data_IF_584125853418
#
_entry.id   IF_584125853418
#
_cell.length_a   1.000
_cell.length_b   1.000
_cell.length_c   1.000
_cell.angle_alpha   90.00
_cell.angle_beta   90.00
_cell.angle_gamma   90.00
#
_symmetry.space_group_name_H-M   'P 1'
#
loop_
_entity.id
_entity.type
_entity.pdbx_description
1 polymer ?
#
# COMPACT_ATOMS: atom_id res chain seq x y z
N UNK A 1 30.79 11.51 -6.08
CA UNK A 1 29.69 11.02 -4.76
C UNK A 1 30.09 9.41 -4.28
N UNK A 2 29.70 8.73 -3.37
CA UNK A 2 29.25 7.39 -3.45
C UNK A 2 28.05 7.14 -3.96
N UNK A 3 27.88 5.53 -4.23
CA UNK A 3 26.75 4.88 -4.57
C UNK A 3 26.52 3.16 -3.73
N UNK A 4 25.99 3.47 -2.52
CA UNK A 4 25.66 2.18 -2.32
C UNK A 4 24.48 1.25 -2.84
N UNK A 5 24.35 -0.22 -2.84
CA UNK A 5 23.17 -0.88 -3.41
C UNK A 5 22.97 -1.58 -2.34
N UNK A 6 21.59 -1.68 -2.16
CA UNK A 6 20.87 -2.54 -1.37
C UNK A 6 20.00 -3.25 -1.61
N UNK A 7 19.51 -4.59 -1.59
CA UNK A 7 18.70 -5.75 -1.71
C UNK A 7 17.85 -5.61 -0.79
N UNK A 8 16.05 -5.16 -0.55
CA UNK A 8 15.47 -4.90 0.21
C UNK A 8 14.40 -6.12 0.21
N UNK A 9 14.56 -7.17 1.01
CA UNK A 9 13.83 -8.18 0.70
C UNK A 9 12.33 -8.19 0.74
N UNK A 10 11.57 -7.01 1.32
CA UNK A 10 10.12 -6.74 1.47
C UNK A 10 10.11 -5.59 0.72
N UNK A 11 10.78 -5.11 0.04
CA UNK A 11 10.42 -3.93 -0.76
C UNK A 11 9.70 -4.39 -2.04
N UNK A 12 8.62 -4.96 -2.24
CA UNK A 12 7.76 -5.52 -3.14
C UNK A 12 6.14 -5.18 -3.58
N UNK A 13 6.34 -3.85 -2.70
CA UNK A 13 5.24 -2.47 -3.51
C UNK A 13 5.45 -1.31 -3.46
N UNK A 14 5.03 -0.27 -4.09
CA UNK A 14 5.39 1.02 -3.70
C UNK A 14 5.43 1.89 -2.43
N UNK A 15 4.18 0.95 -1.28
CA UNK A 15 4.10 1.58 0.06
C UNK A 15 5.96 1.00 0.76
N UNK A 16 6.12 0.08 0.63
CA UNK A 16 7.58 -0.02 0.77
C UNK A 16 8.43 0.85 0.20
N UNK A 17 8.30 1.23 -1.05
CA UNK A 17 9.52 2.16 -1.57
C UNK A 17 9.51 3.33 -1.07
N UNK A 18 8.12 3.87 -1.12
CA UNK A 18 7.67 5.50 -0.77
C UNK A 18 8.65 5.29 1.02
N UNK A 19 7.96 4.00 1.82
CA UNK A 19 8.57 4.30 3.06
C UNK A 19 10.34 4.59 3.17
N UNK A 20 10.67 3.70 2.57
CA UNK A 20 12.18 3.64 2.58
C UNK A 20 12.78 4.82 1.94
N UNK A 21 11.99 5.91 0.73
CA UNK A 21 11.82 7.03 0.27
C UNK A 21 12.13 8.20 1.13
N UNK A 22 10.82 8.06 1.64
CA UNK A 22 11.07 9.01 2.85
C UNK A 22 11.29 9.32 4.47
N UNK A 23 11.89 7.55 4.23
CA UNK A 23 12.78 7.56 5.31
C UNK A 23 14.51 8.29 5.43
N UNK A 24 15.06 7.80 3.73
CA UNK A 24 15.81 8.35 3.48
C UNK A 24 16.32 9.85 3.06
N UNK A 25 14.99 10.49 1.96
CA UNK A 25 15.47 12.10 1.93
C UNK A 25 15.52 12.50 3.14
N UNK A 26 15.26 12.34 4.36
CA UNK A 26 15.43 12.99 5.69
C UNK A 26 16.71 12.93 5.98
N UNK A 27 17.74 12.45 5.84
CA UNK A 27 19.18 12.39 6.18
C UNK A 27 19.78 13.42 5.30
N UNK A 28 20.74 13.93 6.17
CA UNK A 28 21.68 14.42 5.60
C UNK A 28 22.94 13.95 4.19
N UNK A 29 23.01 14.77 3.00
CA UNK A 29 24.48 14.16 2.66
C UNK A 29 23.91 12.87 1.55
N UNK A 30 22.28 12.74 1.41
CA UNK A 30 21.67 11.89 0.31
C UNK A 30 21.39 12.84 -0.52
N UNK A 31 22.12 12.64 -2.01
CA UNK A 31 21.84 13.24 -3.10
C UNK A 31 20.78 12.48 -4.18
N UNK A 32 20.19 11.99 -4.15
CA UNK A 32 19.59 10.68 -5.27
C UNK A 32 19.49 9.78 -4.41
N UNK A 33 18.51 8.87 -5.01
CA UNK A 33 17.27 7.90 -4.57
C UNK A 33 16.83 7.07 -6.21
N UNK A 34 17.25 5.60 -6.24
CA UNK A 34 16.88 5.00 -7.41
C UNK A 34 16.41 3.88 -6.76
N UNK A 35 15.20 3.34 -7.56
CA UNK A 35 14.63 2.43 -6.91
C UNK A 35 14.31 1.20 -8.19
N UNK A 36 14.54 -0.41 -7.93
CA UNK A 36 14.15 -1.18 -8.39
C UNK A 36 13.39 -2.45 -7.69
N UNK A 37 12.19 -1.76 -7.74
CA UNK A 37 10.97 -2.81 -7.52
C UNK A 37 11.35 -4.60 -7.66
N UNK A 38 11.67 -4.54 -9.33
CA UNK A 38 11.88 -5.84 -9.96
C UNK A 38 12.68 -6.89 -9.05
N UNK A 39 14.36 -5.82 -9.22
CA UNK A 39 15.06 -6.39 -8.52
C UNK A 39 14.99 -6.17 -6.85
N UNK A 40 14.31 -5.71 -6.34
CA UNK A 40 14.65 -5.15 -5.35
C UNK A 40 15.21 -4.60 -4.42
N UNK A 41 15.92 -3.68 -5.30
CA UNK A 41 17.37 -3.47 -5.50
C UNK A 41 16.81 -1.69 -4.94
N UNK A 42 17.75 -0.84 -3.73
CA UNK A 42 17.75 0.16 -3.79
C UNK A 42 19.04 1.22 -4.09
N UNK A 43 19.26 1.87 -4.85
CA UNK A 43 19.97 2.18 -5.14
C UNK A 43 20.65 4.13 -4.60
N UNK A 44 21.48 3.80 -3.14
CA UNK A 44 21.48 5.48 -2.61
C UNK A 44 22.64 6.29 -3.70
N UNK A 45 22.78 7.43 -3.58
CA UNK A 45 23.72 8.34 -3.52
C UNK A 45 23.88 8.96 -2.55
N UNK A 46 25.11 9.24 -2.02
CA UNK A 46 25.30 9.58 -1.37
C UNK A 46 26.50 10.27 -0.61
N UNK A 47 26.94 11.05 0.20
CA UNK A 47 28.83 11.52 0.49
C UNK A 47 28.40 11.54 1.94
N UNK A 48 27.84 10.10 2.69
CA UNK A 48 28.01 9.92 4.26
C UNK A 48 28.12 8.50 3.88
N UNK A 49 28.38 7.78 4.94
CA UNK A 49 28.84 6.08 5.27
C UNK A 49 27.66 5.39 5.04
N UNK A 50 27.80 3.96 4.03
CA UNK A 50 27.08 2.83 3.96
C UNK A 50 26.33 2.06 5.18
N UNK A 51 26.86 2.55 6.18
CA UNK A 51 27.08 1.87 7.37
C UNK A 51 25.02 2.79 8.37
N UNK A 52 25.78 4.17 7.73
CA UNK A 52 24.55 5.00 8.32
C UNK A 52 23.14 5.05 7.68
N UNK A 53 22.90 4.76 6.07
CA UNK A 53 22.17 4.34 5.88
C UNK A 53 21.80 3.19 5.84
N UNK A 54 22.15 1.88 6.05
CA UNK A 54 21.77 0.60 6.89
C UNK A 54 21.13 0.83 8.10
N UNK A 55 21.41 1.78 9.07
CA UNK A 55 20.80 1.78 10.37
C UNK A 55 19.65 2.48 10.27
N UNK A 56 19.40 3.40 9.24
CA UNK A 56 18.12 3.79 8.93
C UNK A 56 16.83 2.88 8.04
N UNK A 57 17.81 2.27 7.45
CA UNK A 57 17.07 0.81 6.36
C UNK A 57 16.60 0.04 7.69
N UNK A 58 17.28 0.03 8.87
CA UNK A 58 16.72 -1.08 9.85
C UNK A 58 15.32 -1.38 10.47
N UNK A 59 15.15 -0.42 11.06
CA UNK A 59 14.00 -0.25 11.56
C UNK A 59 12.51 -0.87 10.54
N UNK A 60 12.73 -0.25 9.43
CA UNK A 60 11.92 -0.53 8.34
C UNK A 60 11.81 -1.50 8.26
N UNK A 61 12.16 -2.94 8.80
CA UNK A 61 11.86 -4.56 9.17
C UNK A 61 11.87 -4.87 7.67
N UNK A 62 12.16 -4.56 6.65
CA UNK A 62 12.42 -5.36 4.99
C UNK A 62 13.45 -6.01 4.78
N UNK A 63 14.16 -6.31 5.93
CA UNK A 63 15.22 -7.26 5.57
C UNK A 63 16.38 -6.54 4.20
N UNK A 64 16.47 -5.41 4.49
CA UNK A 64 17.63 -4.62 3.74
C UNK A 64 19.04 -5.14 3.96
N UNK A 65 19.55 -5.32 2.73
CA UNK A 65 21.24 -6.17 2.71
C UNK A 65 21.95 -4.99 1.83
N UNK A 66 23.18 -4.92 2.13
CA UNK A 66 24.11 -4.10 1.21
C UNK A 66 24.64 -5.66 0.70
N UNK A 67 24.44 -5.20 -0.80
CA UNK A 67 25.25 -5.86 -1.87
C UNK A 67 26.24 -5.01 -2.70
N UNK A 68 26.03 -4.31 -3.00
CA UNK A 68 27.36 -3.32 -3.55
C UNK A 68 27.98 -2.02 -3.41
N UNK A 69 29.15 -1.40 -3.31
CA UNK A 69 29.37 -0.30 -2.82
C UNK A 69 30.12 0.13 -4.11
N UNK A 70 30.42 1.85 -4.24
CA UNK A 70 30.96 2.18 -5.64
C UNK A 70 31.20 3.93 -5.38
N UNK A 71 32.16 4.24 -5.60
CA UNK A 71 33.07 5.49 -5.36
C UNK A 71 33.20 5.95 -6.42
N UNK A 72 33.16 7.41 -6.34
CA UNK A 72 33.13 8.37 -7.48
C UNK A 72 32.25 8.01 -8.79
N UNK A 73 30.86 8.19 -8.38
CA UNK A 73 30.17 7.67 -9.81
C UNK A 73 29.24 9.16 -10.28
N UNK A 74 29.61 9.51 -10.89
CA UNK A 74 28.39 10.49 -11.85
C UNK A 74 26.91 10.52 -11.16
N UNK A 75 26.23 11.45 -10.96
CA UNK A 75 24.72 11.33 -10.36
C UNK A 75 24.32 10.99 -12.02
N UNK A 76 23.32 10.28 -12.35
CA UNK A 76 22.02 10.45 -13.70
C UNK A 76 22.10 12.13 -13.29
N UNK A 77 21.82 12.69 -14.45
CA UNK A 77 21.27 13.91 -14.85
C UNK A 77 20.03 13.87 -14.92
N UNK A 78 19.10 14.30 -14.08
CA UNK A 78 17.36 13.50 -14.43
C UNK A 78 17.19 14.70 -15.03
N UNK A 79 15.92 14.08 -16.13
CA UNK A 79 15.30 14.24 -16.79
C UNK A 79 13.68 13.55 -16.25
N UNK A 80 13.71 12.77 -15.39
CA UNK A 80 12.75 11.26 -15.36
C UNK A 80 11.51 11.94 -14.44
N UNK A 81 12.05 12.60 -13.01
CA UNK A 81 11.82 12.65 -11.97
C UNK A 81 9.97 13.73 -11.96
N UNK A 82 9.92 14.18 -12.60
CA UNK A 82 8.54 15.32 -13.21
C UNK A 82 7.94 14.89 -13.77
N UNK A 83 7.92 13.73 -14.66
CA UNK A 83 7.33 12.94 -15.99
C UNK A 83 5.35 12.36 -15.27
N UNK A 84 5.39 11.87 -13.59
CA UNK A 84 4.67 10.83 -13.78
C UNK A 84 3.71 11.11 -12.45
N UNK A 85 3.37 12.15 -12.75
CA UNK A 85 2.02 12.60 -11.99
C UNK A 85 0.60 12.06 -12.20
N UNK A 86 0.68 11.53 -13.50
CA UNK A 86 -0.93 10.98 -14.05
C UNK A 86 -1.40 9.96 -13.78
N UNK A 87 -0.04 8.45 -13.80
CA UNK A 87 -0.63 7.85 -13.51
C UNK A 87 -0.97 6.99 -11.94
N UNK A 88 0.08 8.05 -11.10
CA UNK A 88 -0.84 8.52 -9.51
C UNK A 88 -1.86 8.98 -8.90
N UNK A 89 -2.60 9.45 -9.99
CA UNK A 89 -3.75 10.30 -10.08
C UNK A 89 -4.74 9.28 -10.42
N UNK A 90 -4.37 8.74 -11.46
CA UNK A 90 -5.46 8.02 -12.13
C UNK A 90 -5.87 6.46 -11.33
N UNK A 91 -4.36 6.27 -10.30
CA UNK A 91 -4.68 4.95 -8.97
C UNK A 91 -5.39 5.59 -7.70
N UNK A 92 -5.31 6.61 -7.83
CA UNK A 92 -6.30 7.59 -6.98
C UNK A 92 -7.33 7.40 -6.93
N UNK A 93 -7.37 7.70 -7.92
CA UNK A 93 -9.21 7.79 -8.50
C UNK A 93 -10.12 6.77 -8.48
N UNK A 94 -9.68 5.72 -9.14
CA UNK A 94 -10.07 4.31 -9.42
C UNK A 94 -10.05 3.66 -8.25
N UNK A 95 -9.02 3.89 -6.64
CA UNK A 95 -9.10 3.18 -5.41
C UNK A 95 -10.32 4.14 -4.73
N UNK A 96 -10.48 5.38 -4.87
CA UNK A 96 -10.82 6.05 -3.89
C UNK A 96 -12.87 5.83 -4.90
N UNK A 97 -12.96 5.80 -6.37
CA UNK A 97 -14.24 5.17 -6.61
C UNK A 97 -14.88 4.20 -6.59
N UNK A 98 -13.61 3.11 -6.09
CA UNK A 98 -14.16 1.68 -5.65
C UNK A 98 -14.22 1.50 -3.87
N UNK A 99 -13.81 2.31 -3.56
CA UNK A 99 -13.85 2.37 -2.08
C UNK A 99 -14.75 3.03 -1.75
N UNK A 100 -15.47 3.94 -2.51
CA UNK A 100 -16.90 4.06 -2.15
C UNK A 100 -18.17 3.27 -2.72
N UNK A 101 -18.13 2.74 -3.21
CA UNK A 101 -19.13 1.60 -3.98
C UNK A 101 -19.15 0.25 -3.39
N UNK A 102 -17.82 -0.25 -2.51
CA UNK A 102 -17.75 -1.48 -1.79
C UNK A 102 -18.09 -1.22 -0.71
N UNK A 103 -17.67 0.16 -0.06
CA UNK A 103 -18.04 0.86 1.37
C UNK A 103 -20.05 0.69 1.46
N UNK A 104 -20.36 0.91 0.61
CA UNK A 104 -21.81 1.40 0.59
C UNK A 104 -22.42 0.12 0.32
N UNK A 105 -21.86 -0.66 -0.38
CA UNK A 105 -22.89 -2.03 -0.88
C UNK A 105 -22.19 -3.06 0.06
N UNK A 106 -21.31 -2.72 1.11
CA UNK A 106 -20.74 -3.70 2.10
C UNK A 106 -21.47 -3.32 3.15
N UNK A 107 -21.99 -2.13 3.71
CA UNK A 107 -23.07 -1.23 4.40
C UNK A 107 -24.39 -2.15 4.33
N UNK A 108 -24.84 -1.99 3.07
CA UNK A 108 -25.73 -2.34 2.62
C UNK A 108 -26.55 -3.88 2.04
N UNK A 109 -25.46 -4.45 2.25
CA UNK A 109 -25.76 -6.12 2.28
C UNK A 109 -24.89 -6.59 3.40
N UNK A 110 -24.67 -6.16 4.18
CA UNK A 110 -23.92 -7.28 5.77
C UNK A 110 -22.60 -7.23 5.55
N UNK A 111 -22.23 -7.18 4.20
CA UNK A 111 -20.80 -8.00 4.34
C UNK A 111 -19.54 -7.19 4.99
N UNK A 112 -18.77 -8.11 5.88
CA UNK A 112 -17.88 -7.63 6.47
C UNK A 112 -16.70 -8.11 5.34
N UNK A 113 -16.70 -8.48 4.64
CA UNK A 113 -15.46 -8.64 3.23
C UNK A 113 -15.35 -7.61 2.70
N UNK A 114 -16.67 -7.03 2.06
CA UNK A 114 -16.86 -5.74 1.40
C UNK A 114 -16.17 -4.62 2.02
N UNK A 115 -16.64 -4.18 3.15
CA UNK A 115 -16.38 -3.45 3.85
C UNK A 115 -14.96 -3.39 4.37
N UNK A 116 -14.56 -4.68 4.37
CA UNK A 116 -12.87 -4.49 4.79
C UNK A 116 -12.42 -4.34 3.50
N UNK A 117 -12.39 -4.80 2.28
CA UNK A 117 -11.78 -4.50 1.17
C UNK A 117 -11.95 -3.04 0.81
N UNK A 118 -13.04 -2.27 0.66
CA UNK A 118 -12.93 -0.72 0.68
C UNK A 118 -12.09 -0.02 1.17
N UNK A 119 -12.02 -0.36 2.92
CA UNK A 119 -11.09 0.15 3.65
C UNK A 119 -9.31 0.04 3.12
N UNK A 120 -9.21 -1.69 2.66
CA UNK A 120 -7.63 -1.06 2.15
C UNK A 120 -7.58 -0.18 0.89
N UNK A 121 -8.60 -0.66 0.15
CA UNK A 121 -8.64 0.75 -0.78
C UNK A 121 -8.65 1.88 -0.37
N UNK A 122 -9.26 2.08 0.39
CA UNK A 122 -8.83 3.66 1.10
C UNK A 122 -7.51 3.77 2.09
N UNK A 123 -7.00 2.60 2.26
CA UNK A 123 -5.19 3.01 2.62
C UNK A 123 -4.40 3.30 1.60
N UNK A 124 -4.39 2.57 0.17
CA UNK A 124 -3.63 2.92 -0.90
C UNK A 124 -4.02 4.00 -1.32
N UNK A 125 -5.64 4.90 -1.37
CA UNK A 125 -5.57 5.78 -1.82
C UNK A 125 -5.09 6.73 -1.01
N UNK A 126 -5.09 6.72 0.23
CA UNK A 126 -4.04 7.25 1.25
C UNK A 126 -2.79 7.79 0.76
N UNK A 127 -2.13 6.39 0.55
CA UNK A 127 -1.10 6.41 0.17
C UNK A 127 -0.63 7.12 -1.29
N UNK A 128 -1.18 7.35 -2.13
CA UNK A 128 -1.16 7.38 -3.38
C UNK A 128 -1.76 8.81 -3.31
N UNK A 129 -2.25 9.32 -2.77
CA UNK A 129 -2.54 11.23 -2.06
C UNK A 129 -1.26 11.68 -1.33
N UNK A 130 -0.41 10.60 -0.50
CA UNK A 130 0.56 11.09 0.12
C UNK A 130 2.15 11.12 -1.21
N UNK A 131 2.12 10.42 -2.00
CA UNK A 131 2.69 10.45 -3.11
C UNK A 131 2.48 11.39 -3.94
N UNK A 132 1.51 11.89 -4.03
CA UNK A 132 1.17 13.01 -4.88
C UNK A 132 1.62 14.26 -3.94
N UNK A 133 1.02 14.08 -2.77
CA UNK A 133 1.54 15.56 -1.72
C UNK A 133 3.24 15.54 -1.46
N UNK A 134 3.85 14.45 -1.40
CA UNK A 134 5.00 14.37 -1.60
C UNK A 134 6.14 14.88 -2.53
N UNK A 135 5.41 15.63 -3.73
CA UNK A 135 5.96 16.43 -4.66
C UNK A 135 5.97 17.56 -4.56
N UNK A 136 7.04 18.45 -3.49
CA UNK A 136 6.68 19.80 -4.02
C UNK A 136 7.12 19.81 -2.20
N UNK A 137 6.02 19.16 -1.27
CA UNK A 137 6.10 19.39 0.07
C UNK A 137 7.14 19.09 0.84
N UNK A 138 6.97 20.25 2.46
CA UNK A 138 8.26 19.89 3.19
C UNK A 138 8.03 18.33 4.09
N UNK A 139 9.36 18.19 4.17
CA UNK A 139 9.19 16.82 5.06
C UNK A 139 8.60 16.38 6.46
N UNK A 140 8.30 17.59 7.43
CA UNK A 140 7.19 18.02 8.25
C UNK A 140 6.25 17.91 8.22
N UNK A 141 5.59 18.35 7.04
CA UNK A 141 4.07 18.57 6.34
C UNK A 141 3.74 16.54 6.16
N UNK A 142 4.49 16.16 5.34
CA UNK A 142 4.66 15.03 4.74
C UNK A 142 4.51 13.61 6.29
N UNK A 143 5.58 13.88 6.88
CA UNK A 143 5.50 12.94 8.08
C UNK A 143 4.03 13.16 9.11
N UNK A 144 3.27 14.47 8.98
CA UNK A 144 2.11 14.71 9.68
C UNK A 144 1.10 13.93 9.11
N UNK A 145 1.06 13.93 7.54
CA UNK A 145 0.01 13.84 6.55
C UNK A 145 -0.24 11.98 6.93
N UNK A 146 1.22 11.45 6.85
CA UNK A 146 1.07 10.02 6.60
C UNK A 146 0.95 9.67 8.23
N UNK A 147 1.07 10.11 9.56
CA UNK A 147 0.98 9.80 10.84
C UNK A 147 -0.63 10.28 10.85
N UNK A 148 -1.86 10.74 10.36
CA UNK A 148 -2.94 11.20 10.09
C UNK A 148 -3.84 10.45 9.64
N UNK A 149 -3.20 9.71 8.73
CA UNK A 149 -3.57 8.45 7.69
C UNK A 149 -3.47 7.33 8.63
N UNK A 150 -2.24 6.83 8.68
CA UNK A 150 -1.77 5.75 9.31
C UNK A 150 -2.70 5.25 11.05
N UNK A 151 -3.16 6.86 11.62
CA UNK A 151 -4.22 6.79 12.63
C UNK A 151 -5.77 6.66 12.60
N UNK A 152 -6.06 6.86 11.17
CA UNK A 152 -7.72 6.82 11.09
C UNK A 152 -7.32 5.55 10.60
N UNK A 153 -6.78 4.87 9.45
CA UNK A 153 -6.94 3.50 8.90
C UNK A 153 -6.61 3.07 10.13
N UNK A 154 -5.94 2.93 10.98
CA UNK A 154 -5.72 1.82 12.02
C UNK A 154 -7.10 1.64 12.86
N UNK A 155 -7.63 2.89 13.37
CA UNK A 155 -8.68 3.30 13.95
C UNK A 155 -10.17 2.51 12.81
N UNK A 156 -10.68 2.40 12.15
CA UNK A 156 -11.15 2.04 10.86
C UNK A 156 -10.87 0.13 10.98
N UNK A 157 -9.85 -0.16 11.09
CA UNK A 157 -9.33 -1.72 11.17
C UNK A 157 -9.96 -1.86 12.06
N UNK A 158 -9.50 -1.21 13.42
CA UNK A 158 -10.13 -1.80 14.98
C UNK A 158 -11.67 -1.64 15.21
N UNK A 159 -12.19 -0.75 14.67
CA UNK A 159 -13.75 -0.90 14.36
C UNK A 159 -14.56 -1.84 13.86
N UNK A 160 -13.56 -2.26 12.52
CA UNK A 160 -14.25 -3.23 11.85
C UNK A 160 -14.39 -5.05 12.64
N UNK A 161 -12.46 -5.45 13.22
CA UNK A 161 -12.37 -6.44 13.93
C UNK A 161 -13.32 -6.22 15.08
N UNK A 162 -13.56 -5.36 15.53
CA UNK A 162 -14.53 -4.76 16.90
C UNK A 162 -15.71 -5.78 16.38
N UNK A 163 -16.54 -5.19 14.93
CA UNK A 163 -18.02 -5.41 14.66
C UNK A 163 -17.75 -7.07 14.43
N UNK A 164 -17.04 -7.32 13.69
CA UNK A 164 -16.49 -8.83 13.24
C UNK A 164 -16.68 -9.54 14.47
N UNK A 165 -16.34 -9.26 15.44
CA UNK A 165 -16.01 -10.48 16.77
C UNK A 165 -17.33 -10.19 17.28
N UNK A 166 -18.24 -8.58 17.35
CA UNK A 166 -19.53 -8.33 17.08
C UNK A 166 -20.54 -9.47 16.68
N UNK A 167 -20.51 -9.75 15.59
CA UNK A 167 -21.04 -10.58 14.80
C UNK A 167 -21.37 -12.14 14.87
N UNK A 168 -19.83 -12.00 15.08
CA UNK A 168 -19.45 -13.51 15.21
C UNK A 168 -20.15 -13.90 16.79
N UNK A 169 -20.46 -13.06 17.61
CA UNK A 169 -21.15 -13.50 19.24
C UNK A 169 -22.69 -13.34 19.01
N UNK A 170 -23.24 -12.29 18.24
CA UNK A 170 -24.58 -11.70 18.12
C UNK A 170 -25.15 -12.08 16.32
N UNK A 171 -25.07 -12.91 15.61
CA UNK A 171 -25.36 -12.99 14.68
C UNK A 171 -26.37 -11.90 13.94
N UNK A 172 -26.69 -11.40 12.34
CA UNK A 172 -27.35 -10.75 12.70
C UNK A 172 -28.18 -11.25 11.07
N UNK A 173 -27.49 -12.62 10.59
CA UNK A 173 -27.99 -12.95 9.56
C UNK A 173 -27.34 -13.14 8.13
N UNK A 174 -27.16 -14.17 7.04
CA UNK A 174 -26.02 -13.63 5.95
C UNK A 174 -26.13 -12.85 5.73
N UNK A 175 -25.34 -11.86 4.89
CA UNK A 175 -24.84 -11.12 4.03
C UNK A 175 -25.81 -11.34 2.61
N UNK A 176 -26.12 -9.94 1.75
CA UNK A 176 -26.98 -10.63 0.40
C UNK A 176 -25.69 -10.49 -0.60
N UNK A 177 -25.81 -12.30 -0.31
CA UNK A 177 -24.88 -12.34 -1.44
C UNK A 177 -24.58 -12.08 -3.07
N UNK A 178 -26.01 -11.72 -3.45
CA UNK A 178 -26.20 -11.12 -4.64
C UNK A 178 -25.38 -9.89 -4.88
N UNK A 179 -25.22 -9.01 -4.22
CA UNK A 179 -25.07 -7.75 -3.73
C UNK A 179 -23.04 -7.77 -3.36
N UNK A 180 -22.89 -8.52 -2.77
CA UNK A 180 -21.38 -8.88 -2.18
C UNK A 180 -20.72 -9.77 -3.61
N UNK A 181 -21.21 -10.74 -4.26
CA UNK A 181 -20.86 -11.17 -5.16
C UNK A 181 -20.84 -10.35 -6.50
N UNK A 182 -21.26 -9.53 -7.41
CA UNK A 182 -21.35 -8.39 -7.92
C UNK A 182 -20.50 -7.35 -7.81
N UNK A 183 -20.08 -7.01 -6.89
CA UNK A 183 -19.57 -5.99 -6.37
C UNK A 183 -18.10 -5.84 -6.34
N UNK A 184 -17.68 -7.27 -5.82
CA UNK A 184 -16.39 -7.71 -5.86
C UNK A 184 -16.48 -8.31 -7.12
N UNK A 185 -17.13 -8.37 -7.79
CA UNK A 185 -16.70 -8.63 -9.19
C UNK A 185 -16.17 -7.45 -10.49
N UNK A 186 -17.38 -6.79 -10.32
CA UNK A 186 -16.66 -5.25 -10.59
C UNK A 186 -15.62 -4.86 -10.38
N UNK A 187 -15.24 -4.44 -8.98
CA UNK A 187 -13.94 -3.97 -8.24
C UNK A 187 -12.51 -5.22 -9.10
N UNK A 188 -12.91 -6.61 -8.76
CA UNK A 188 -11.62 -7.34 -9.45
C UNK A 188 -11.84 -6.71 -11.26
N UNK A 189 -12.79 -7.06 -11.67
CA UNK A 189 -12.56 -6.19 -13.49
C UNK A 189 -12.03 -4.71 -13.33
N UNK A 190 -12.72 -4.43 -12.79
CA UNK A 190 -11.61 -3.04 -12.44
C UNK A 190 -9.98 -2.45 -12.44
N UNK A 191 -9.42 -3.62 -11.55
CA UNK A 191 -8.00 -4.30 -10.83
C UNK A 191 -8.01 -4.79 -12.14
N UNK A 192 -8.30 -6.11 -12.74
CA UNK A 192 -7.62 -6.62 -14.03
C UNK A 192 -7.88 -5.38 -15.00
N UNK A 193 -8.26 -4.61 -15.38
CA UNK A 193 -8.47 -3.80 -16.16
C UNK A 193 -6.90 -2.79 -16.14
N UNK A 194 -7.28 -1.71 -14.67
CA UNK A 194 -5.78 -1.65 -14.44
C UNK A 194 -4.80 -2.31 -15.06
N UNK A 195 -4.63 -3.25 -14.23
CA UNK A 195 -3.64 -3.93 -14.40
C UNK A 195 -2.80 -5.11 -15.91
N UNK A 196 -4.34 -4.93 -17.37
CA UNK A 196 -3.45 -4.94 -18.30
C UNK A 196 -3.44 -3.90 -18.86
N UNK A 197 -4.14 -2.67 -18.83
CA UNK A 197 -3.43 -0.98 -19.04
C UNK A 197 -1.81 -1.01 -18.70
N UNK A 198 -1.52 -1.18 -17.56
CA UNK A 198 0.03 -1.22 -17.03
C UNK A 198 0.59 -1.99 -17.67
N UNK A 199 0.23 -3.63 -17.91
CA UNK A 199 1.13 -3.90 -18.69
C UNK A 199 1.28 -3.71 -20.46
N UNK A 200 0.28 -2.64 -21.10
CA UNK A 200 0.67 -2.59 -22.26
C UNK A 200 1.82 -1.03 -22.42
N UNK A 201 2.11 -0.63 -21.10
CA UNK A 201 3.35 0.56 -20.58
C UNK A 201 4.87 -0.09 -20.79
N UNK A 202 5.60 0.07 -21.81
CA UNK A 202 6.98 -0.54 -21.57
C UNK A 202 7.57 -0.57 -20.24
N UNK A 203 7.53 -1.62 -20.02
CA UNK A 203 8.48 -2.57 -18.64
C UNK A 203 9.84 -1.49 -18.45
N UNK A 204 9.88 -0.51 -17.27
CA UNK A 204 11.22 0.31 -16.59
C UNK A 204 10.88 1.12 -16.02
N UNK A 205 9.68 1.54 -15.57
CA UNK A 205 9.21 2.67 -15.06
C UNK A 205 8.86 2.14 -13.79
N UNK A 206 9.61 2.60 -12.58
CA UNK A 206 8.79 1.76 -11.20
C UNK A 206 7.60 2.20 -10.53
N UNK A 207 7.19 3.49 -11.17
CA UNK A 207 5.93 3.99 -10.93
C UNK A 207 5.15 3.02 -11.77
N UNK A 208 4.81 2.04 -12.53
CA UNK A 208 3.92 1.11 -13.41
C UNK A 208 4.21 -0.50 -12.46
N UNK A 209 5.24 -0.48 -11.73
CA UNK A 209 5.50 -2.16 -11.53
C UNK A 209 4.54 -2.08 -10.10
N UNK A 210 5.07 -0.77 -9.44
CA UNK A 210 4.28 -0.32 -8.27
C UNK A 210 2.53 -0.70 -8.18
N UNK A 211 2.10 0.01 -9.12
CA UNK A 211 0.56 0.01 -9.80
C UNK A 211 0.24 -1.51 -9.81
N UNK A 212 0.74 -2.40 -10.74
CA UNK A 212 1.05 -3.48 -10.60
C UNK A 212 0.75 -4.81 -9.63
N UNK A 213 1.67 -4.00 -8.40
CA UNK A 213 1.62 -4.89 -7.28
C UNK A 213 0.09 -4.62 -6.62
N UNK A 214 0.10 -3.43 -5.88
CA UNK A 214 -1.18 -3.39 -5.36
C UNK A 214 -2.82 -3.67 -6.12
N UNK A 215 -2.61 -3.44 -7.82
CA UNK A 215 -4.02 -3.87 -8.48
C UNK A 215 -3.62 -5.45 -8.23
N UNK A 216 -2.17 -5.96 -8.10
CA UNK A 216 -2.57 -8.16 -7.50
C UNK A 216 -3.07 -8.29 -6.41
N UNK A 217 -2.89 -7.00 -5.45
CA UNK A 217 -3.27 -7.26 -3.93
C UNK A 217 -4.65 -7.29 -3.85
N UNK A 218 -5.29 -6.18 -4.75
CA UNK A 218 -6.52 -5.88 -4.64
C UNK A 218 -7.02 -7.26 -5.31
N UNK A 219 -6.51 -7.60 -6.60
CA UNK A 219 -7.15 -9.30 -7.11
C UNK A 219 -6.85 -10.05 -6.38
N UNK A 220 -6.70 -10.28 -5.53
CA UNK A 220 -6.54 -11.63 -4.35
C UNK A 220 -7.59 -11.39 -3.09
N UNK A 221 -7.90 -9.93 -2.91
CA UNK A 221 -8.74 -9.71 -1.80
C UNK A 221 -9.84 -9.61 -2.35
N UNK A 222 -10.35 -9.17 -3.54
CA UNK A 222 -11.54 -9.67 -4.12
C UNK A 222 -12.22 -10.78 -4.36
N UNK A 223 -10.83 -11.93 -4.80
CA UNK A 223 -11.49 -13.30 -5.20
C UNK A 223 -11.21 -13.79 -3.82
N UNK A 224 -10.93 -13.34 -2.97
CA UNK A 224 -11.01 -13.94 -1.52
C UNK A 224 -12.88 -13.64 -0.97
N UNK A 225 -13.13 -12.36 -1.14
CA UNK A 225 -14.90 -11.56 -0.77
C UNK A 225 -15.35 -12.71 -2.11
N UNK A 226 -15.06 -12.66 -3.23
CA UNK A 226 -16.08 -13.57 -4.06
C UNK A 226 -16.20 -15.33 -3.56
N UNK A 227 -14.96 -15.45 -3.06
CA UNK A 227 -14.95 -17.22 -2.56
C UNK A 227 -16.00 -16.84 -1.02
N UNK A 228 -15.59 -16.21 -0.16
CA UNK A 228 -16.51 -15.92 0.68
C UNK A 228 -17.79 -15.90 0.71
N UNK A 229 -18.68 -15.14 -0.35
CA UNK A 229 -19.89 -14.68 -1.18
C UNK A 229 -20.60 -16.01 -1.37
N UNK A 230 -19.65 -17.09 -2.44
CA UNK A 230 -19.83 -18.51 -2.93
C UNK A 230 -19.90 -18.98 -1.76
N UNK A 231 -19.43 -19.40 -0.19
CA UNK A 231 -19.18 -20.29 0.45
C UNK A 231 -20.64 -19.53 1.51
N UNK A 232 -21.02 -18.00 1.58
CA UNK A 232 -22.16 -18.19 2.24
C UNK A 232 -23.43 -18.36 1.61
N UNK A 233 -23.50 -18.36 0.44
CA UNK A 233 -25.02 -19.10 -0.64
C UNK A 233 -24.45 -20.14 0.01
N UNK A 234 -23.79 -21.05 -0.31
CA UNK A 234 -23.46 -22.45 -0.19
C UNK A 234 -24.02 -23.14 1.50
N UNK A 235 -23.06 -22.30 2.42
CA UNK A 235 -23.32 -22.66 3.86
C UNK A 235 -24.80 -22.00 4.53
N UNK A 236 -25.30 -20.96 3.97
CA UNK A 236 -26.34 -19.90 4.49
C UNK A 236 -25.66 -19.30 5.88
N UNK A 237 -24.34 -18.83 5.62
CA UNK A 237 -23.91 -18.85 6.96
C UNK A 237 -22.88 -17.43 6.67
N UNK A 238 -23.09 -16.51 7.66
CA UNK A 238 -22.30 -15.08 7.40
C UNK A 238 -20.96 -15.78 7.97
N UNK A 239 -20.09 -17.00 8.49
CA UNK A 239 -19.43 -16.74 8.85
C UNK A 239 -18.60 -16.65 7.86
N UNK A 240 -18.17 -17.17 6.97
CA UNK A 240 -17.16 -16.98 5.65
C UNK A 240 -16.55 -16.02 5.47
N UNK A 241 -17.55 -14.79 4.97
CA UNK A 241 -17.61 -13.48 5.19
C UNK A 241 -16.87 -12.56 6.63
N UNK A 242 -17.54 -13.12 7.17
CA UNK A 242 -16.66 -12.54 8.59
C UNK A 242 -15.21 -13.26 8.85
N UNK A 243 -15.05 -14.51 8.12
CA UNK A 243 -13.50 -14.81 7.88
C UNK A 243 -13.08 -13.97 7.32
N UNK A 244 -13.37 -13.41 5.96
CA UNK A 244 -12.19 -13.32 4.75
C UNK A 244 -12.58 -11.77 5.76
N UNK A 245 -13.76 -10.72 5.78
CA UNK A 245 -13.44 -9.30 6.44
C UNK A 245 -12.45 -9.56 7.55
N UNK A 246 -12.36 -10.30 8.49
CA UNK A 246 -11.53 -10.50 9.51
C UNK A 246 -9.63 -10.16 8.91
N UNK A 247 -9.38 -11.23 8.02
CA UNK A 247 -8.07 -11.67 7.68
C UNK A 247 -7.87 -10.22 7.14
N UNK A 248 -8.68 -9.54 5.56
CA UNK A 248 -8.61 -8.33 5.72
C UNK A 248 -8.30 -6.79 6.34
N UNK A 249 -9.04 -7.29 7.46
CA UNK A 249 -9.44 -6.21 8.80
C UNK A 249 -7.55 -5.86 9.13
N UNK A 250 -6.93 -7.33 9.41
CA UNK A 250 -5.74 -7.30 9.97
C UNK A 250 -4.31 -7.03 8.72
N UNK A 251 -4.85 -7.12 7.89
CA UNK A 251 -4.23 -6.89 6.84
C UNK A 251 -3.72 -5.13 7.11
N UNK A 252 -5.01 -4.17 6.95
CA UNK A 252 -5.17 -2.82 6.74
C UNK A 252 -4.12 -2.66 7.93
N UNK A 253 -5.04 -3.50 9.92
CA UNK A 253 -4.06 -2.90 10.81
C UNK A 253 -2.99 -2.67 10.47
N UNK A 254 -2.22 -3.69 9.81
CA UNK A 254 -0.58 -4.12 9.78
C UNK A 254 -0.44 -2.95 9.50
N UNK A 255 -0.72 -2.72 7.90
CA UNK A 255 -0.52 -1.36 7.06
C UNK A 255 -0.42 -0.45 7.86
N UNK A 256 -1.52 0.19 8.54
CA UNK A 256 -1.55 1.40 9.71
C UNK A 256 -0.15 1.32 10.63
N UNK A 257 -0.02 0.39 11.17
CA UNK A 257 1.09 0.25 11.95
C UNK A 257 2.57 0.39 11.70
N UNK A 258 2.62 -0.06 10.23
CA UNK A 258 3.56 -0.09 9.40
C UNK A 258 3.83 1.91 9.16
N UNK A 259 2.55 2.51 8.51
CA UNK A 259 2.30 3.78 8.33
C UNK A 259 2.95 4.77 9.81
N UNK A 260 2.31 4.12 10.20
CA UNK A 260 2.84 5.23 11.76
C UNK A 260 4.09 4.73 12.48
N UNK A 261 4.70 4.00 12.88
CA UNK A 261 6.14 3.66 12.65
C UNK A 261 6.92 4.63 11.80
N UNK A 262 6.80 4.82 10.57
CA UNK A 262 7.45 6.01 10.29
C UNK A 262 7.27 6.97 10.05
N UNK A 263 6.25 8.03 10.99
CA UNK A 263 5.97 8.88 11.10
C UNK A 263 6.67 9.50 11.99
N UNK A 264 6.75 8.41 13.07
CA UNK A 264 8.06 8.38 14.46
C UNK A 264 9.20 8.45 13.96
N UNK A 265 10.14 8.04 13.37
CA UNK A 265 11.43 7.71 12.69
C UNK A 265 11.53 9.18 12.09
N UNK A 266 12.16 10.50 12.80
CA UNK A 266 13.34 10.73 12.78
C UNK A 266 13.43 12.38 13.85
N UNK A 267 12.82 11.68 15.43
CA UNK A 267 13.28 12.89 16.21
C UNK A 267 13.98 12.46 17.35
N UNK A 268 14.89 12.89 16.68
CA UNK A 268 16.71 13.16 18.03
C UNK A 268 17.21 11.66 18.55
N UNK A 269 18.03 11.49 18.10
CA UNK A 269 19.33 11.73 18.34
C UNK A 269 20.56 11.76 17.97
#
# INVERSE_FOLDING_TARGET
MNQTTFHIKDMDCSSEEQLIRMRLEGMEGISGLEFDLTQRRLDVFHDGSPSAIADVLAPLNLGARQVEHREDVEMPTGDDDASNRGPLMWALAINSTLFVGELAAGLLSGSMGLVADSLDMLADAFVYALSLAAVGGSLVRKRRLAAWSGYLQGGLALLGLAEVVRRFVAPMGAPDVGSMIVVSLVALAANVATLLILRRTKRGEAHIEASWIFTSNDIKVNALVILAGLLVWWSSSQVPDLIAGGLIFLIVANGARRILALSKGSSGR
#
